data_IF_864393423374
#
_entry.id   IF_864393423374
#
_cell.length_a   1.000
_cell.length_b   1.000
_cell.length_c   1.000
_cell.angle_alpha   90.00
_cell.angle_beta   90.00
_cell.angle_gamma   90.00
#
_symmetry.space_group_name_H-M   'P 1'
#
loop_
_entity.id
_entity.type
_entity.pdbx_description
1 polymer ?
#
# COMPACT_ATOMS: atom_id res chain seq x y z
N UNK A 1 2.01 13.99 -0.44
CA UNK A 1 1.94 13.19 -0.75
C UNK A 1 1.49 13.04 -2.13
N UNK A 2 1.68 14.28 -2.87
CA UNK A 2 0.98 14.49 -3.33
C UNK A 2 1.81 15.19 -4.70
N UNK A 3 2.18 15.75 -5.87
CA UNK A 3 2.39 16.11 -6.68
C UNK A 3 2.00 17.08 -7.88
N UNK A 4 2.57 17.87 -8.22
CA UNK A 4 2.26 18.63 -9.54
C UNK A 4 2.87 18.91 -10.91
N UNK A 5 2.95 18.48 -11.70
CA UNK A 5 3.11 19.02 -12.94
C UNK A 5 2.47 19.37 -14.32
N UNK A 6 2.76 19.88 -15.20
CA UNK A 6 2.40 20.71 -16.28
C UNK A 6 0.55 21.18 -15.86
N UNK A 7 0.26 21.80 -14.97
CA UNK A 7 -1.06 21.77 -14.49
C UNK A 7 -2.02 20.63 -14.29
N UNK A 8 -1.63 19.45 -13.73
CA UNK A 8 -2.04 18.48 -13.07
C UNK A 8 -1.62 18.12 -11.83
N UNK A 9 -2.17 17.24 -10.93
CA UNK A 9 -2.18 16.95 -10.08
C UNK A 9 -2.18 15.77 -9.66
N UNK A 10 -1.75 15.12 -8.85
CA UNK A 10 -1.36 13.51 -8.94
C UNK A 10 -1.44 13.23 -7.04
N UNK A 11 -2.26 12.26 -6.83
CA UNK A 11 -1.94 11.31 -5.37
C UNK A 11 -0.93 10.31 -5.72
N UNK A 12 -0.32 9.74 -4.76
CA UNK A 12 0.97 8.89 -4.73
C UNK A 12 0.91 7.58 -3.93
N UNK A 13 -0.45 7.50 -3.36
CA UNK A 13 -0.51 6.44 -2.56
C UNK A 13 -1.73 5.72 -2.16
N UNK A 14 -2.99 6.81 -2.06
CA UNK A 14 -3.90 7.05 -1.91
C UNK A 14 -5.05 6.43 -3.15
N UNK A 15 -5.01 5.64 -3.76
CA UNK A 15 -6.34 5.06 -4.21
C UNK A 15 -7.75 4.63 -4.37
N UNK A 16 -7.63 3.99 -3.18
CA UNK A 16 -8.76 4.06 -2.03
C UNK A 16 -9.09 3.50 -1.05
N UNK A 17 -9.82 3.65 -0.06
CA UNK A 17 -10.00 2.82 1.37
C UNK A 17 -11.24 2.48 1.65
N UNK A 18 -10.95 1.86 2.11
CA UNK A 18 -12.79 0.25 2.25
C UNK A 18 -12.85 1.18 4.03
N UNK A 19 -14.02 0.49 4.77
CA UNK A 19 -14.49 0.70 5.93
C UNK A 19 -14.75 1.88 6.39
N UNK A 20 -15.38 2.99 5.32
CA UNK A 20 -15.41 4.25 5.70
C UNK A 20 -17.27 4.32 5.21
N UNK A 21 -17.92 3.44 5.45
CA UNK A 21 -18.98 3.33 5.38
C UNK A 21 -19.58 4.05 6.90
N UNK A 22 -21.06 4.48 6.92
CA UNK A 22 -21.78 5.25 7.27
C UNK A 22 -21.63 4.66 9.16
N UNK A 23 -21.50 5.09 10.22
CA UNK A 23 -21.00 4.23 11.25
C UNK A 23 -19.68 3.19 11.65
N UNK A 24 -19.43 3.21 10.68
CA UNK A 24 -18.00 2.74 10.85
C UNK A 24 -16.78 3.12 11.85
N UNK A 25 -16.24 2.57 12.28
CA UNK A 25 -14.96 2.50 13.31
C UNK A 25 -13.98 3.50 12.55
N UNK A 26 -13.28 2.83 11.29
CA UNK A 26 -12.53 3.92 10.39
C UNK A 26 -12.81 5.22 9.75
N UNK A 27 -14.07 5.28 9.91
CA UNK A 27 -15.05 6.61 9.49
C UNK A 27 -15.11 7.25 10.92
N UNK A 28 -15.32 6.96 11.87
CA UNK A 28 -15.33 7.83 12.87
C UNK A 28 -13.77 8.06 13.76
N UNK A 29 -12.72 7.37 13.70
CA UNK A 29 -11.51 7.62 13.32
C UNK A 29 -11.29 9.31 12.49
N UNK A 30 -11.08 8.90 11.64
CA UNK A 30 -10.95 10.14 10.75
C UNK A 30 -12.35 11.27 10.74
N UNK A 31 -13.37 11.58 10.80
CA UNK A 31 -14.32 12.03 11.80
C UNK A 31 -13.58 12.75 12.71
N UNK A 32 -12.98 12.26 14.02
CA UNK A 32 -12.72 12.51 14.92
C UNK A 32 -11.37 13.72 14.43
N UNK A 33 -10.61 12.89 13.76
CA UNK A 33 -9.12 13.39 13.48
C UNK A 33 -9.20 14.73 12.75
N UNK A 34 -9.86 14.75 11.98
CA UNK A 34 -10.41 16.27 11.29
C UNK A 34 -11.25 17.40 11.33
N UNK A 35 -11.92 16.80 12.74
CA UNK A 35 -12.87 17.68 13.30
C UNK A 35 -14.21 17.84 12.43
N UNK A 36 -14.55 16.44 11.65
CA UNK A 36 -15.66 16.08 10.75
C UNK A 36 -15.39 16.92 9.82
N UNK A 37 -14.72 17.54 9.13
CA UNK A 37 -14.06 18.30 8.05
C UNK A 37 -13.58 17.83 6.53
N UNK A 38 -13.58 16.69 7.18
CA UNK A 38 -13.22 15.46 6.00
C UNK A 38 -14.18 14.61 5.45
N UNK A 39 -14.38 15.15 4.47
CA UNK A 39 -15.65 14.40 3.31
C UNK A 39 -14.79 13.24 2.55
N UNK A 40 -16.12 12.15 2.21
CA UNK A 40 -15.93 10.68 1.36
C UNK A 40 -16.54 10.97 0.22
N UNK A 41 -15.95 10.31 -1.34
CA UNK A 41 -17.12 10.02 -1.79
C UNK A 41 -16.78 8.50 -1.88
N UNK A 42 -18.23 7.89 -1.81
CA UNK A 42 -18.17 6.60 -2.22
C UNK A 42 -17.77 6.22 -3.67
N UNK A 43 -16.84 5.36 -3.81
CA UNK A 43 -16.74 4.33 -5.02
C UNK A 43 -18.00 3.91 -5.75
N UNK A 44 -17.95 3.99 -7.13
CA UNK A 44 -18.86 3.03 -7.58
C UNK A 44 -19.56 1.36 -6.95
N UNK A 45 -20.11 1.11 -7.27
CA UNK A 45 -20.77 -0.28 -6.48
C UNK A 45 -19.80 -1.33 -6.84
N UNK A 46 -19.17 -1.30 -8.25
CA UNK A 46 -18.28 -2.47 -8.56
C UNK A 46 -16.65 -1.27 -8.55
N UNK A 47 -16.15 -1.23 -7.29
CA UNK A 47 -15.10 -0.46 -6.92
C UNK A 47 -13.93 -0.83 -7.83
N UNK A 48 -13.92 -2.68 -7.52
CA UNK A 48 -12.42 -3.17 -8.33
C UNK A 48 -13.47 -4.05 -9.87
N UNK A 49 -12.79 -4.36 -10.46
CA UNK A 49 -12.51 -5.15 -12.19
C UNK A 49 -11.59 -5.80 -12.08
N UNK A 50 -11.37 -6.86 -12.61
CA UNK A 50 -10.62 -7.82 -12.40
C UNK A 50 -10.20 -8.38 -14.07
N UNK A 51 -9.28 -8.36 -14.83
CA UNK A 51 -9.52 -8.95 -16.20
C UNK A 51 -8.35 -9.99 -16.02
N UNK A 52 -8.43 -10.91 -16.94
CA UNK A 52 -7.52 -12.01 -16.96
C UNK A 52 -7.78 -12.47 -18.30
N UNK A 53 -7.39 -13.47 -18.90
CA UNK A 53 -7.66 -14.09 -20.26
C UNK A 53 -8.77 -15.08 -20.02
N UNK A 54 -9.53 -14.28 -20.67
CA UNK A 54 -11.16 -15.17 -20.25
C UNK A 54 -11.49 -14.90 -19.14
N UNK A 55 -11.51 -13.93 -18.10
CA UNK A 55 -11.97 -13.74 -16.88
C UNK A 55 -12.42 -12.33 -17.17
N UNK A 56 -13.54 -11.65 -16.84
CA UNK A 56 -13.83 -10.75 -16.74
C UNK A 56 -14.78 -10.16 -15.26
N UNK A 57 -14.13 -9.74 -13.84
CA UNK A 57 -14.98 -10.20 -12.82
C UNK A 57 -15.04 -8.70 -12.05
N UNK A 58 -15.94 -8.15 -12.05
CA UNK A 58 -16.84 -6.78 -11.04
C UNK A 58 -16.51 -7.31 -9.59
N UNK A 59 -16.00 -6.40 -8.66
CA UNK A 59 -16.35 -6.61 -7.71
C UNK A 59 -17.38 -5.96 -7.03
N UNK A 60 -18.50 -5.75 -6.11
CA UNK A 60 -19.69 -5.63 -5.80
C UNK A 60 -19.11 -5.17 -4.31
N UNK A 61 -19.82 -3.89 -4.37
CA UNK A 61 -19.62 -3.46 -2.93
C UNK A 61 -20.73 -4.20 -1.48
N UNK A 62 -21.62 -5.23 -2.57
CA UNK A 62 -22.39 -6.20 -1.21
C UNK A 62 -21.64 -6.99 -1.27
N UNK A 63 -21.38 -7.46 -0.30
CA UNK A 63 -20.48 -8.64 0.39
C UNK A 63 -21.19 -10.25 -0.11
N UNK A 64 -22.73 -10.23 0.17
CA UNK A 64 -23.42 -11.28 -0.77
C UNK A 64 -23.84 -11.41 -2.05
N UNK A 65 -23.43 -10.07 -3.04
CA UNK A 65 -23.78 -10.12 -4.38
C UNK A 65 -22.21 -10.82 -4.77
N UNK A 66 -21.21 -9.86 -4.34
CA UNK A 66 -19.91 -10.68 -4.79
C UNK A 66 -19.64 -11.91 -4.35
N UNK A 67 -20.62 -13.02 -3.05
CA UNK A 67 -20.16 -14.22 -3.16
C UNK A 67 -20.69 -15.06 -4.45
N UNK A 68 -22.11 -14.59 -4.50
CA UNK A 68 -23.36 -14.90 -5.56
C UNK A 68 -22.19 -15.08 -7.07
N UNK A 69 -21.73 -13.81 -7.60
CA UNK A 69 -20.84 -13.14 -8.66
C UNK A 69 -19.76 -14.46 -9.14
N UNK A 70 -19.26 -14.42 -7.82
CA UNK A 70 -18.09 -15.67 -8.14
C UNK A 70 -18.56 -17.14 -7.78
N UNK A 71 -19.41 -17.16 -7.44
CA UNK A 71 -20.63 -18.75 -7.79
C UNK A 71 -20.74 -18.77 -8.90
N UNK A 72 -21.69 -17.84 -9.37
CA UNK A 72 -22.08 -17.95 -10.83
C UNK A 72 -20.92 -18.60 -11.97
N UNK A 73 -19.70 -17.50 -11.43
CA UNK A 73 -18.67 -17.49 -12.32
C UNK A 73 -17.91 -19.16 -12.46
N UNK A 74 -17.99 -19.90 -10.76
CA UNK A 74 -17.09 -20.94 -10.40
C UNK A 74 -18.44 -22.02 -10.03
N UNK A 75 -19.01 -22.14 -10.29
CA UNK A 75 -20.49 -22.89 -9.56
C UNK A 75 -19.34 -24.56 -9.02
N UNK A 76 -18.78 -25.14 -9.99
CA UNK A 76 -17.90 -26.14 -8.64
C UNK A 76 -17.25 -26.15 -7.64
N UNK A 77 -16.84 -24.27 -7.37
CA UNK A 77 -16.52 -24.21 -6.34
C UNK A 77 -17.33 -23.69 -5.13
N UNK A 78 -18.69 -23.45 -5.26
CA UNK A 78 -19.42 -22.59 -4.46
C UNK A 78 -19.10 -22.87 -2.88
N UNK A 79 -18.81 -24.41 -2.43
CA UNK A 79 -18.70 -24.65 -1.09
C UNK A 79 -17.36 -23.77 -0.80
N UNK A 80 -16.43 -24.02 -1.59
CA UNK A 80 -14.77 -23.43 -0.93
C UNK A 80 -15.12 -22.10 -1.55
N UNK A 81 -15.91 -21.16 -2.10
CA UNK A 81 -15.94 -19.61 -2.33
C UNK A 81 -16.82 -19.42 -0.81
N UNK A 82 -18.10 -20.07 -0.39
CA UNK A 82 -18.78 -19.48 0.92
C UNK A 82 -17.88 -19.87 1.91
N UNK A 83 -17.12 -21.14 2.23
CA UNK A 83 -15.67 -21.09 3.30
C UNK A 83 -15.03 -20.29 3.14
N UNK A 84 -14.26 -19.04 2.30
CA UNK A 84 -13.27 -18.76 1.63
C UNK A 84 -14.01 -17.23 3.03
N UNK A 85 -14.93 -16.89 2.33
CA UNK A 85 -15.61 -15.44 3.42
C UNK A 85 -15.97 -16.12 4.39
N UNK A 86 -15.92 -17.21 5.14
CA UNK A 86 -16.04 -17.16 6.23
C UNK A 86 -14.62 -17.03 7.09
N UNK A 87 -13.63 -17.97 6.53
CA UNK A 87 -12.41 -17.77 6.90
C UNK A 87 -11.92 -16.56 7.00
N UNK A 88 -12.05 -15.88 6.24
CA UNK A 88 -11.86 -14.32 6.00
C UNK A 88 -11.67 -13.48 7.23
N UNK A 89 -13.13 -13.68 7.36
CA UNK A 89 -14.12 -12.48 8.73
C UNK A 89 -13.12 -13.60 9.80
N UNK A 90 -13.08 -14.77 10.29
CA UNK A 90 -12.45 -15.13 11.58
C UNK A 90 -11.21 -15.01 11.56
N UNK A 91 -10.08 -14.82 10.16
CA UNK A 91 -8.58 -14.57 9.96
C UNK A 91 -8.96 -13.29 10.43
N UNK A 92 -10.06 -12.14 9.97
CA UNK A 92 -9.45 -10.64 10.14
C UNK A 92 -9.81 -10.43 11.56
N UNK A 93 -10.89 -11.28 12.13
CA UNK A 93 -11.08 -11.17 13.84
C UNK A 93 -9.83 -11.64 14.63
N UNK A 94 -8.88 -12.54 14.09
CA UNK A 94 -7.43 -12.91 14.75
C UNK A 94 -6.71 -12.33 14.88
N UNK A 95 -6.54 -11.53 13.93
CA UNK A 95 -5.42 -10.39 13.43
C UNK A 95 -6.40 -9.26 14.26
N UNK A 96 -7.20 -8.70 14.34
CA UNK A 96 -7.65 -7.80 15.53
C UNK A 96 -7.40 -8.09 16.94
N UNK A 97 -6.91 -8.99 17.29
CA UNK A 97 -6.56 -9.74 18.78
C UNK A 97 -4.94 -8.88 18.79
N UNK A 98 -4.24 -8.70 17.33
CA UNK A 98 -2.69 -8.87 17.96
C UNK A 98 -2.50 -7.10 17.91
N UNK A 99 -3.74 -6.43 17.30
CA UNK A 99 -3.79 -4.46 18.09
C UNK A 99 -4.30 -4.48 19.29
N UNK A 100 -5.61 -5.29 19.40
CA UNK A 100 -5.87 -5.33 21.42
C UNK A 100 -4.92 -5.45 22.11
N UNK A 101 -3.93 -6.46 21.81
CA UNK A 101 -2.33 -6.48 22.83
C UNK A 101 -1.77 -5.50 23.75
N UNK A 102 -1.99 -4.81 22.25
CA UNK A 102 -0.58 -3.55 22.51
C UNK A 102 -1.70 -2.48 23.52
N UNK A 103 -3.08 -2.43 23.82
CA UNK A 103 -3.78 -1.59 24.48
C UNK A 103 -4.08 -1.90 25.81
N UNK A 104 -4.22 -3.66 26.04
CA UNK A 104 -4.49 -4.19 27.01
C UNK A 104 -3.22 -3.86 28.11
N UNK A 105 -2.98 -4.04 29.79
CA UNK A 105 -2.14 -4.59 30.60
C UNK A 105 -1.34 -5.98 30.13
N UNK A 106 -0.20 -6.00 30.47
CA UNK A 106 0.68 -6.85 30.24
C UNK A 106 0.19 -8.63 30.67
N UNK A 107 -0.70 -8.40 31.88
CA UNK A 107 -1.02 -10.01 31.86
C UNK A 107 -2.38 -10.83 30.95
N UNK A 108 -3.20 -9.25 30.71
CA UNK A 108 -4.47 -9.64 29.94
C UNK A 108 -3.60 -9.76 28.16
N UNK A 109 -2.70 -8.69 27.77
CA UNK A 109 -1.75 -9.07 26.46
C UNK A 109 -1.13 -10.32 26.40
N UNK A 110 -0.52 -11.11 27.14
CA UNK A 110 -0.33 -12.97 27.41
C UNK A 110 -1.20 -13.66 27.42
N UNK A 111 -2.64 -13.40 27.96
CA UNK A 111 -3.57 -14.72 27.46
C UNK A 111 -4.13 -14.14 25.93
N UNK A 112 -4.06 -13.15 25.78
CA UNK A 112 -4.61 -12.33 23.91
C UNK A 112 -3.25 -13.51 23.13
N UNK A 113 -1.93 -13.29 23.59
CA UNK A 113 -0.79 -13.85 22.80
C UNK A 113 -1.19 -15.42 22.53
N UNK A 114 -1.24 -16.26 23.42
CA UNK A 114 -2.05 -17.22 23.76
C UNK A 114 -2.64 -17.86 23.15
N UNK A 115 -3.99 -17.06 23.22
CA UNK A 115 -5.16 -17.50 22.26
C UNK A 115 -4.88 -17.13 21.08
N UNK A 116 -4.29 -16.28 20.75
CA UNK A 116 -3.85 -16.21 19.29
C UNK A 116 -3.03 -17.14 18.41
N UNK A 117 -2.00 -17.40 19.45
CA UNK A 117 -1.02 -18.60 19.41
C UNK A 117 -1.95 -20.23 18.57
N UNK A 118 -2.73 -20.82 19.67
CA UNK A 118 -3.92 -21.62 19.18
C UNK A 118 -4.72 -21.76 18.21
N UNK A 119 -5.24 -20.21 17.57
CA UNK A 119 -5.76 -19.89 16.32
C UNK A 119 -5.42 -19.46 15.40
N UNK A 120 -3.83 -19.46 15.29
CA UNK A 120 -3.09 -18.59 14.15
C UNK A 120 -2.51 -19.53 12.96
N UNK A 121 -3.12 -20.88 13.27
CA UNK A 121 -2.03 -21.84 12.15
C UNK A 121 -2.71 -21.19 10.57
N UNK A 122 -3.45 -20.91 10.50
CA UNK A 122 -4.84 -20.90 9.05
C UNK A 122 -4.30 -19.05 8.67
N UNK A 123 -4.04 -18.46 9.92
CA UNK A 123 -3.61 -17.10 9.89
C UNK A 123 -2.48 -16.71 9.38
N UNK A 124 -1.33 -17.67 9.58
CA UNK A 124 -0.20 -17.61 9.53
C UNK A 124 0.42 -18.48 8.33
N UNK A 125 -0.04 -19.06 7.56
CA UNK A 125 0.60 -19.79 6.59
C UNK A 125 -0.15 -18.89 5.16
N UNK A 126 0.80 -19.68 3.95
CA UNK A 126 0.74 -18.42 2.88
C UNK A 126 -0.61 -18.57 2.30
N UNK A 127 -0.61 -17.21 1.38
CA UNK A 127 -1.86 -17.49 1.13
C UNK A 127 -1.64 -18.44 -0.47
N UNK A 128 -1.03 -18.84 -1.00
CA UNK A 128 -0.78 -19.52 -1.87
C UNK A 128 -1.08 -20.84 -1.37
N UNK A 129 -0.74 -21.36 -0.52
CA UNK A 129 -0.88 -22.43 0.05
C UNK A 129 -2.24 -22.66 0.89
N UNK A 130 -3.01 -21.52 1.29
CA UNK A 130 -4.52 -21.79 1.58
C UNK A 130 -5.47 -21.73 0.19
N UNK A 131 -5.08 -21.35 -0.88
CA UNK A 131 -5.85 -21.22 -2.08
C UNK A 131 -5.73 -22.24 -2.59
N UNK A 132 -4.30 -23.40 -2.63
CA UNK A 132 -3.90 -24.51 -3.30
C UNK A 132 -5.07 -25.66 -2.70
N UNK A 133 -5.03 -25.27 -0.99
CA UNK A 133 -5.78 -26.32 -0.50
C UNK A 133 -7.33 -26.43 -0.30
N UNK A 134 -7.64 -25.52 -0.86
CA UNK A 134 -9.57 -25.24 -0.88
C UNK A 134 -10.06 -25.24 -2.69
N UNK A 135 -9.25 -24.64 -3.22
CA UNK A 135 -9.83 -24.81 -4.64
C UNK A 135 -8.82 -25.35 -5.92
N UNK A 136 -9.55 -25.65 -6.86
CA UNK A 136 -9.14 -26.53 -8.18
C UNK A 136 -9.00 -25.48 -8.71
N UNK A 137 -9.75 -24.75 -9.56
CA UNK A 137 -9.59 -24.10 -10.62
C UNK A 137 -8.09 -22.72 -10.36
N UNK A 138 -7.46 -23.09 -11.56
CA UNK A 138 -6.58 -21.78 -11.26
C UNK A 138 -6.56 -20.53 -11.75
N UNK A 139 -8.23 -20.14 -12.52
CA UNK A 139 -8.98 -19.03 -12.51
C UNK A 139 -9.42 -18.22 -11.29
N UNK A 140 -9.99 -19.48 -10.75
CA UNK A 140 -10.44 -18.58 -9.31
C UNK A 140 -9.60 -17.93 -8.26
N UNK A 141 -8.70 -19.16 -8.44
CA UNK A 141 -7.05 -18.54 -7.12
C UNK A 141 -6.59 -17.11 -7.54
N UNK A 142 -6.57 -17.19 -8.99
CA UNK A 142 -5.73 -15.96 -9.76
C UNK A 142 -6.41 -14.54 -9.12
N UNK A 143 -7.86 -14.58 -9.55
CA UNK A 143 -9.03 -14.05 -9.18
C UNK A 143 -9.26 -13.40 -7.78
N UNK A 144 -9.12 -14.40 -6.96
CA UNK A 144 -9.15 -14.47 -5.51
C UNK A 144 -8.01 -13.53 -4.56
N UNK A 145 -7.09 -14.04 -5.60
CA UNK A 145 -5.44 -13.12 -5.06
C UNK A 145 -5.08 -12.04 -6.23
N UNK A 146 -6.01 -11.36 -6.28
CA UNK A 146 -5.58 -10.35 -7.45
C UNK A 146 -5.47 -9.01 -6.70
N UNK A 147 -5.83 -8.88 -5.38
CA UNK A 147 -5.39 -7.35 -4.88
C UNK A 147 -4.16 -7.59 -4.24
N UNK A 148 -3.26 -8.54 -4.22
CA UNK A 148 -2.41 -8.90 -3.85
C UNK A 148 -1.20 -7.78 -3.86
N UNK A 149 -1.26 -7.01 -4.87
CA UNK A 149 -0.64 -5.17 -4.82
C UNK A 149 -0.90 -4.66 -3.79
N UNK A 150 -2.12 -4.74 -3.22
CA UNK A 150 -2.59 -3.44 -2.02
C UNK A 150 -1.20 -3.81 -0.42
N UNK A 151 -1.27 -4.79 -0.57
CA UNK A 151 -0.08 -5.83 0.46
C UNK A 151 1.46 -5.73 0.18
N UNK A 152 1.69 -5.69 -1.38
CA UNK A 152 2.90 -6.19 -1.87
C UNK A 152 3.62 -7.07 -1.70
N UNK A 153 2.71 -8.18 -1.77
CA UNK A 153 3.40 -9.78 -2.05
C UNK A 153 3.00 -10.83 -2.51
N UNK A 154 3.26 -11.70 -3.26
CA UNK A 154 2.56 -12.38 -4.09
C UNK A 154 2.26 -13.23 -3.01
N UNK A 155 1.21 -14.35 -3.65
CA UNK A 155 0.77 -15.38 -2.67
C UNK A 155 1.47 -16.26 -2.33
N UNK A 156 2.51 -16.99 -2.70
CA UNK A 156 3.32 -17.84 -2.11
C UNK A 156 4.53 -17.26 -1.28
N UNK A 157 4.53 -15.77 -1.00
CA UNK A 157 5.34 -14.62 0.34
C UNK A 157 4.17 -14.14 1.56
N UNK A 158 2.71 -14.27 0.81
CA UNK A 158 2.11 -13.22 2.09
C UNK A 158 1.36 -14.18 2.71
N UNK A 159 1.48 -13.87 4.03
CA UNK A 159 0.40 -14.10 4.96
C UNK A 159 -0.48 -14.59 4.99
N UNK A 160 -1.38 -15.09 4.97
CA UNK A 160 -3.24 -15.25 4.92
C UNK A 160 -3.94 -14.14 5.26
N UNK A 161 -2.98 -13.96 6.70
CA UNK A 161 -3.69 -12.55 7.62
C UNK A 161 -3.55 -11.92 6.73
N UNK A 162 -2.51 -11.20 6.24
CA UNK A 162 -2.80 -9.62 5.62
C UNK A 162 -3.17 -10.04 4.51
N UNK A 163 -3.68 -10.91 3.78
CA UNK A 163 -4.69 -11.39 2.37
C UNK A 163 -6.41 -10.91 2.65
N UNK A 164 -6.32 -11.71 4.02
CA UNK A 164 -7.86 -11.44 4.92
C UNK A 164 -8.11 -10.10 4.96
N UNK A 165 -7.04 -9.67 5.80
CA UNK A 165 -7.53 -8.18 6.07
C UNK A 165 -7.66 -7.12 4.97
N UNK A 166 -6.93 -7.72 4.15
CA UNK A 166 -7.61 -6.48 2.59
C UNK A 166 -8.89 -7.08 2.05
N UNK A 167 -8.51 -8.53 1.98
CA UNK A 167 -10.24 -8.81 1.24
C UNK A 167 -10.92 -7.88 2.20
N UNK A 168 -11.14 -8.30 3.69
CA UNK A 168 -11.83 -7.61 4.51
C UNK A 168 -12.25 -6.02 4.52
N UNK A 169 -11.10 -5.66 3.90
CA UNK A 169 -11.03 -3.88 3.94
C UNK A 169 -11.89 -3.47 3.27
N UNK A 170 -12.32 -4.14 2.21
CA UNK A 170 -12.98 -3.48 0.86
C UNK A 170 -14.55 -4.42 0.37
N UNK A 171 -14.75 -5.19 1.83
CA UNK A 171 -15.82 -6.22 1.23
C UNK A 171 -17.01 -5.03 1.20
N UNK A 172 -17.39 -3.94 2.08
CA UNK A 172 -18.31 -3.22 2.19
C UNK A 172 -18.36 -2.39 1.04
N UNK A 173 -17.14 -2.33 -0.19
CA UNK A 173 -16.74 -1.35 -0.86
C UNK A 173 -15.96 -0.39 -0.37
N UNK A 174 -16.24 1.15 -1.16
CA UNK A 174 -14.45 1.63 -1.26
C UNK A 174 -15.18 3.28 -1.28
N UNK A 175 -13.75 4.18 -0.22
CA UNK A 175 -14.14 5.75 -0.71
C UNK A 175 -13.03 6.45 -0.76
N UNK A 176 -13.01 7.67 -1.14
CA UNK A 176 -12.01 8.29 -1.44
C UNK A 176 -12.13 9.80 -0.90
N UNK A 177 -11.16 10.39 -0.76
CA UNK A 177 -11.27 11.55 -0.02
C UNK A 177 -12.09 13.00 -1.01
N UNK A 178 -13.34 13.27 -1.09
CA UNK A 178 -13.42 14.92 -2.09
C UNK A 178 -12.18 15.58 -1.95
N UNK A 179 -11.92 15.91 -2.97
CA UNK A 179 -10.92 17.11 -2.79
C UNK A 179 -9.35 16.34 -2.84
N UNK A 180 -9.44 15.16 -3.50
CA UNK A 180 -8.05 14.71 -3.07
C UNK A 180 -7.89 13.70 -2.03
N UNK A 181 -6.66 13.59 -1.96
CA UNK A 181 -5.85 12.64 -0.19
C UNK A 181 -5.19 13.58 0.33
N UNK A 182 -4.42 14.72 -0.47
CA UNK A 182 -3.91 15.90 0.14
C UNK A 182 -4.91 16.39 1.64
N UNK A 183 -6.24 16.13 1.43
CA UNK A 183 -7.14 16.88 2.23
C UNK A 183 -7.15 16.52 3.41
N UNK A 184 -6.51 14.60 3.65
CA UNK A 184 -6.13 14.22 4.85
C UNK A 184 -5.43 15.05 5.49
N UNK A 185 -4.76 15.18 5.09
CA UNK A 185 -3.39 15.97 6.07
C UNK A 185 -3.80 17.33 5.83
N UNK A 186 -4.48 18.09 5.13
CA UNK A 186 -4.74 19.53 6.00
C UNK A 186 -5.46 19.60 6.69
N UNK A 187 -6.49 18.32 7.05
CA UNK A 187 -7.60 18.68 7.73
C UNK A 187 -7.15 18.25 9.09
N UNK A 188 -6.44 17.22 9.20
CA UNK A 188 -5.75 16.94 10.56
C UNK A 188 -4.51 17.66 10.82
N UNK A 189 -4.27 19.13 9.88
CA UNK A 189 -3.08 19.80 10.55
C UNK A 189 -3.69 20.93 11.10
N UNK A 190 -4.91 21.20 10.55
CA UNK A 190 -5.87 22.23 11.72
C UNK A 190 -5.93 22.00 13.02
N UNK A 191 -6.53 20.20 13.14
CA UNK A 191 -6.64 19.70 14.25
C UNK A 191 -5.38 19.69 15.39
N UNK A 192 -4.73 19.73 14.78
CA UNK A 192 -2.93 20.08 15.62
C UNK A 192 -2.14 21.21 16.26
N UNK A 193 -3.16 22.17 15.20
CA UNK A 193 -3.06 23.66 15.23
C UNK A 193 -3.44 24.00 16.59
N UNK A 194 -4.96 23.78 15.98
CA UNK A 194 -6.32 24.19 17.36
C UNK A 194 -5.88 23.54 18.64
N UNK A 195 -5.29 22.34 18.65
CA UNK A 195 -4.33 21.60 20.13
C UNK A 195 -3.00 22.32 20.19
N UNK A 196 -2.72 22.95 19.70
CA UNK A 196 -1.75 23.92 20.59
C UNK A 196 -0.37 23.63 19.99
N UNK A 197 -0.49 22.21 19.19
CA UNK A 197 0.78 21.98 18.20
C UNK A 197 1.03 22.72 17.30
N UNK A 198 2.55 22.09 16.27
CA UNK A 198 2.46 22.57 14.91
C UNK A 198 3.01 21.69 13.97
N UNK A 199 2.48 21.43 12.46
CA UNK A 199 2.84 20.75 11.63
C UNK A 199 4.63 21.11 10.73
N UNK A 200 5.55 20.77 10.87
CA UNK A 200 6.84 20.96 10.73
C UNK A 200 7.62 20.39 9.24
N UNK A 201 7.69 21.16 8.07
CA UNK A 201 7.73 20.47 6.47
C UNK A 201 9.44 21.55 6.48
N UNK A 202 10.28 19.97 5.44
CA UNK A 202 11.17 20.69 5.04
C UNK A 202 12.29 20.40 6.52
N UNK A 203 12.12 19.39 6.87
CA UNK A 203 12.96 19.36 8.20
C UNK A 203 13.32 17.73 8.39
N UNK A 204 14.41 16.96 8.11
CA UNK A 204 14.87 15.88 8.06
C UNK A 204 15.50 15.34 9.81
N UNK A 205 14.60 14.26 10.02
CA UNK A 205 14.96 13.90 11.34
C UNK A 205 16.35 12.98 10.38
N UNK A 206 17.03 12.97 11.62
CA UNK A 206 18.77 12.49 11.57
C UNK A 206 19.33 11.29 12.32
N UNK A 207 18.22 11.60 13.58
CA UNK A 207 18.87 10.75 15.12
C UNK A 207 17.35 11.11 16.04
N UNK A 208 17.17 9.94 16.38
CA UNK A 208 16.40 9.47 17.51
C UNK A 208 17.60 9.91 18.98
N UNK A 209 17.11 10.86 19.68
CA UNK A 209 18.42 11.15 20.85
C UNK A 209 17.92 10.01 21.64
N UNK A 210 18.37 9.36 22.35
CA UNK A 210 18.20 8.58 23.95
C UNK A 210 19.18 8.69 25.07
N UNK A 211 18.77 8.92 26.13
CA UNK A 211 18.94 8.91 27.51
C UNK A 211 18.78 8.28 28.63
N UNK A 212 19.14 6.98 29.13
CA UNK A 212 19.25 6.15 30.31
C UNK A 212 18.22 5.26 29.36
N UNK A 213 18.31 4.86 28.47
CA UNK A 213 17.60 3.72 27.58
C UNK A 213 16.41 4.63 27.39
N UNK A 214 15.87 5.46 26.99
CA UNK A 214 14.12 6.30 26.43
C UNK A 214 14.62 7.18 25.74
N UNK A 215 13.99 7.23 24.55
CA UNK A 215 13.88 8.46 23.79
C UNK A 215 13.52 9.26 24.52
N UNK A 216 14.28 10.67 24.22
CA UNK A 216 13.95 12.10 24.72
C UNK A 216 14.36 13.62 23.48
N UNK A 217 13.94 12.73 22.49
CA UNK A 217 14.06 13.97 21.73
C UNK A 217 14.44 13.40 19.95
N UNK A 218 14.07 14.31 19.04
CA UNK A 218 15.09 14.35 18.32
C UNK A 218 16.02 15.07 17.54
N UNK A 219 17.03 14.86 16.74
CA UNK A 219 17.69 15.71 15.78
C UNK A 219 17.57 15.54 14.72
N UNK A 220 17.59 17.02 13.84
CA UNK A 220 16.78 17.67 13.23
C UNK A 220 17.32 18.43 11.92
N UNK A 221 17.73 17.99 10.42
CA UNK A 221 18.33 19.10 9.73
C UNK A 221 17.15 19.93 8.97
N UNK A 222 17.13 20.90 9.25
CA UNK A 222 16.09 22.02 9.12
C UNK A 222 16.79 22.75 8.00
N UNK A 223 15.95 22.20 6.44
CA UNK A 223 16.10 23.07 5.12
C UNK A 223 15.54 23.85 4.40
N UNK A 224 14.67 24.73 5.57
CA UNK A 224 13.98 25.89 5.06
C UNK A 224 14.62 27.50 5.22
N UNK A 225 15.76 27.37 5.24
CA UNK A 225 16.75 28.43 4.40
C UNK A 225 17.84 27.92 3.36
N UNK A 226 18.78 28.26 2.90
CA UNK A 226 19.42 28.01 1.80
C UNK A 226 20.81 27.79 2.85
N UNK A 227 21.17 28.01 3.88
CA UNK A 227 21.78 27.32 4.63
C UNK A 227 21.28 26.44 6.01
N UNK A 228 21.53 25.00 5.63
CA UNK A 228 20.65 23.97 6.42
C UNK A 228 21.23 24.23 7.84
N UNK A 229 20.13 24.08 8.94
CA UNK A 229 20.86 24.00 10.49
C UNK A 229 20.60 23.05 10.77
N UNK A 230 21.38 22.61 12.06
CA UNK A 230 20.99 21.05 13.08
C UNK A 230 19.91 22.47 14.25
N UNK A 231 18.80 21.40 14.51
CA UNK A 231 18.23 21.75 15.23
C UNK A 231 17.99 20.04 16.47
N UNK A 232 17.14 20.62 17.97
CA UNK A 232 17.12 19.37 18.31
C UNK A 232 15.63 20.01 19.31
N UNK A 233 14.88 18.80 18.80
CA UNK A 233 13.76 19.06 19.80
C UNK A 233 13.53 17.81 20.74
N UNK A 234 12.81 18.17 22.01
CA UNK A 234 13.31 17.35 23.04
C UNK A 234 11.26 17.03 23.44
N UNK A 235 11.06 15.95 23.68
CA UNK A 235 9.95 15.44 23.89
C UNK A 235 10.00 14.45 24.66
N UNK A 236 8.99 14.21 26.02
CA UNK A 236 9.01 12.82 26.51
C UNK A 236 8.35 11.79 25.80
N UNK A 237 7.94 11.74 24.65
CA UNK A 237 7.41 10.98 23.93
C UNK A 237 7.89 10.90 22.29
N UNK A 238 8.37 10.17 21.75
CA UNK A 238 8.63 10.21 20.38
C UNK A 238 8.09 9.07 19.38
N UNK A 239 7.05 9.32 18.75
CA UNK A 239 6.30 8.14 17.76
C UNK A 239 7.16 8.51 16.13
N UNK A 240 7.42 7.57 15.66
CA UNK A 240 8.15 7.42 14.50
C UNK A 240 7.38 6.64 13.46
N UNK A 241 6.84 6.79 12.90
CA UNK A 241 5.94 6.57 11.84
C UNK A 241 6.61 6.66 10.17
N UNK A 242 8.26 6.31 10.39
CA UNK A 242 8.87 6.31 8.60
C UNK A 242 8.71 4.98 8.78
N UNK A 243 8.34 4.08 8.72
CA UNK A 243 8.65 2.49 8.96
C UNK A 243 10.01 1.72 10.00
N UNK A 244 9.46 0.90 10.52
CA UNK A 244 10.47 -0.23 11.29
C UNK A 244 12.25 -0.09 10.43
N UNK A 245 12.13 -0.31 9.56
CA UNK A 245 13.66 -0.18 8.86
C UNK A 245 14.31 1.08 9.41
N UNK A 246 13.90 1.94 8.51
CA UNK A 246 14.27 3.36 8.97
C UNK A 246 14.68 3.83 10.71
N UNK A 247 13.28 3.67 11.47
CA UNK A 247 13.51 4.03 12.77
C UNK A 247 14.59 3.64 13.46
N UNK A 248 14.61 1.66 13.18
CA UNK A 248 15.31 1.23 14.00
C UNK A 248 17.10 0.98 13.01
N UNK A 249 17.03 1.47 11.91
CA UNK A 249 18.47 0.71 11.39
C UNK A 249 19.26 2.44 10.95
N UNK A 250 18.69 3.33 11.02
CA UNK A 250 19.20 4.93 10.51
C UNK A 250 18.75 5.67 11.96
N UNK A 251 17.72 5.86 12.57
CA UNK A 251 17.86 6.91 13.53
C UNK A 251 18.18 6.44 15.02
N UNK A 252 17.31 5.08 15.19
CA UNK A 252 18.46 4.33 16.56
C UNK A 252 19.67 4.26 16.72
N UNK A 253 20.10 4.71 18.09
CA UNK A 253 21.98 4.02 18.14
C UNK A 253 21.99 2.39 17.73
N UNK A 254 22.89 2.02 17.16
CA UNK A 254 23.07 0.88 17.21
C UNK A 254 24.18 0.22 18.06
N UNK A 255 24.71 0.93 18.70
CA UNK A 255 25.62 0.49 20.10
C UNK A 255 25.01 0.82 21.49
N UNK A 256 25.46 0.96 22.71
CA UNK A 256 25.28 0.47 24.22
C UNK A 256 23.80 -0.07 24.18
N UNK A 257 23.16 0.22 24.92
CA UNK A 257 21.99 -0.28 25.52
C UNK A 257 21.03 -0.49 24.85
N UNK A 258 20.55 0.76 23.77
CA UNK A 258 19.42 1.03 23.05
C UNK A 258 19.63 -0.17 22.02
N UNK A 259 21.09 -0.24 21.19
CA UNK A 259 21.34 -1.34 20.26
C UNK A 259 21.40 -2.82 20.64
N UNK A 260 21.72 -3.26 21.91
CA UNK A 260 21.69 -4.37 22.68
C UNK A 260 20.07 -4.58 22.62
N UNK A 261 19.03 -3.52 23.15
CA UNK A 261 17.51 -4.30 23.34
C UNK A 261 16.86 -4.30 21.98
N UNK A 262 17.59 -3.05 20.81
CA UNK A 262 16.94 -3.31 19.24
C UNK A 262 16.96 -3.89 18.47
N UNK A 263 18.65 -5.06 18.96
CA UNK A 263 19.07 -6.21 18.43
C UNK A 263 18.16 -7.23 17.41
N UNK A 264 17.36 -7.97 17.99
CA UNK A 264 16.48 -8.45 17.69
C UNK A 264 15.46 -8.00 16.49
N UNK A 265 14.60 -6.60 16.59
CA UNK A 265 13.99 -6.47 15.67
C UNK A 265 14.98 -5.84 14.63
N UNK A 266 16.12 -5.13 14.37
CA UNK A 266 16.95 -5.35 13.75
C UNK A 266 17.38 -6.59 13.03
N UNK A 267 17.45 -7.38 13.53
CA UNK A 267 17.79 -9.08 12.76
C UNK A 267 16.10 -9.47 12.33
N UNK A 268 15.53 -9.22 12.76
CA UNK A 268 14.39 -9.73 11.96
C UNK A 268 14.12 -9.19 10.55
N UNK A 269 14.10 -7.73 10.64
CA UNK A 269 13.56 -7.11 9.82
C UNK A 269 14.89 -7.38 8.64
N UNK A 270 15.56 -7.44 9.02
CA UNK A 270 17.21 -7.81 8.15
C UNK A 270 16.69 -9.58 7.27
N UNK A 271 16.08 -10.26 8.50
CA UNK A 271 15.86 -11.47 7.88
C UNK A 271 14.71 -11.58 7.15
N UNK A 272 13.48 -10.71 6.96
CA UNK A 272 12.28 -10.15 6.20
C UNK A 272 12.91 -9.64 4.87
N UNK A 273 13.85 -8.93 4.85
CA UNK A 273 14.45 -8.10 3.68
C UNK A 273 13.55 -6.80 3.12
N UNK A 274 13.68 -6.62 2.50
CA UNK A 274 12.94 -5.47 1.36
C UNK A 274 11.35 -5.83 1.45
N UNK A 275 10.37 -4.83 0.87
CA UNK A 275 9.07 -5.06 0.72
C UNK A 275 9.02 -4.68 -1.06
N UNK A 276 8.30 -4.70 -1.48
CA UNK A 276 8.01 -4.42 -3.00
C UNK A 276 7.83 -2.76 -3.49
N UNK A 277 8.67 -2.96 -4.63
CA UNK A 277 8.69 -1.36 -5.45
C UNK A 277 7.60 -1.76 -6.26
N UNK A 278 7.48 -0.43 -7.10
CA UNK A 278 6.99 -0.45 -8.41
C UNK A 278 7.44 0.68 -9.24
N UNK A 279 6.89 0.34 -10.53
CA UNK A 279 6.66 1.77 -11.73
C UNK A 279 5.12 2.36 -11.63
N UNK A 280 5.45 3.52 -11.57
CA UNK A 280 3.81 4.39 -12.18
C UNK A 280 4.10 5.01 -12.80
N UNK A 281 2.91 5.14 -13.65
CA UNK A 281 2.87 5.48 -15.02
C UNK A 281 1.71 7.16 -14.64
N UNK A 282 1.77 8.22 -14.30
CA UNK A 282 0.83 9.24 -13.81
C UNK A 282 0.75 9.97 -15.43
N UNK A 283 -0.88 9.96 -15.34
CA UNK A 283 -1.01 10.33 -16.65
C UNK A 283 -2.43 11.40 -16.55
N UNK A 284 -1.96 13.02 -17.46
CA UNK A 284 -3.24 13.70 -17.09
C UNK A 284 -4.15 13.41 -18.75
N UNK A 285 -5.79 13.24 -18.90
CA UNK A 285 -6.12 13.24 -19.83
C UNK A 285 -7.35 14.30 -20.26
N UNK A 286 -7.03 14.55 -21.23
CA UNK A 286 -7.73 16.22 -22.63
C UNK A 286 -9.09 16.09 -21.98
N UNK A 287 -9.87 14.82 -21.49
CA UNK A 287 -11.18 14.64 -21.58
C UNK A 287 -11.59 13.77 -20.64
N UNK A 288 -12.86 14.01 -19.97
CA UNK A 288 -13.71 12.91 -19.11
C UNK A 288 -13.54 11.78 -19.39
N UNK A 289 -12.74 10.58 -18.82
CA UNK A 289 -12.75 9.53 -19.15
C UNK A 289 -14.10 8.28 -19.48
N UNK A 290 -15.30 9.25 -18.68
CA UNK A 290 -16.46 8.69 -18.59
C UNK A 290 -17.02 8.23 -20.44
N UNK A 291 -16.24 9.27 -21.20
CA UNK A 291 -16.80 9.24 -22.03
C UNK A 291 -16.53 8.16 -23.14
N UNK A 292 -15.41 7.26 -22.25
CA UNK A 292 -14.95 5.59 -23.28
C UNK A 292 -15.25 4.92 -22.09
N UNK A 293 -16.20 5.19 -21.37
CA UNK A 293 -17.27 4.54 -20.49
C UNK A 293 -16.38 4.01 -19.03
N UNK A 294 -15.27 4.87 -18.76
CA UNK A 294 -14.95 4.80 -17.33
C UNK A 294 -15.79 5.13 -16.06
N UNK A 295 -16.29 4.38 -15.01
CA UNK A 295 -17.00 5.10 -13.45
C UNK A 295 -16.36 5.52 -12.85
N UNK A 296 -15.05 5.18 -12.48
CA UNK A 296 -14.15 5.46 -11.37
C UNK A 296 -13.66 4.68 -10.57
N UNK A 297 -14.16 3.12 -10.97
CA UNK A 297 -13.32 1.88 -10.43
C UNK A 297 -12.50 1.35 -11.20
N UNK A 298 -11.43 0.76 -9.97
CA UNK A 298 -10.20 0.49 -10.26
C UNK A 298 -10.05 -0.80 -11.30
N UNK A 299 -9.12 -0.54 -12.27
CA UNK A 299 -8.97 -1.94 -13.30
C UNK A 299 -7.67 -2.76 -12.84
N UNK A 300 -7.74 -3.69 -12.57
CA UNK A 300 -6.72 -4.84 -12.53
C UNK A 300 -6.55 -5.75 -13.53
N UNK A 301 -5.43 -5.16 -14.22
CA UNK A 301 -5.09 -6.30 -15.65
C UNK A 301 -4.32 -6.95 -15.80
N UNK A 302 -4.33 -8.09 -15.79
CA UNK A 302 -3.10 -9.42 -16.00
C UNK A 302 -3.33 -9.74 -17.13
N UNK A 303 -1.97 -10.16 -18.16
CA UNK A 303 -1.70 -10.74 -18.86
C UNK A 303 -1.83 -12.50 -18.75
N UNK A 304 -1.62 -12.71 -17.60
CA UNK A 304 -1.98 -14.61 -16.99
C UNK A 304 -2.98 -14.42 -16.09
N UNK A 305 -2.51 -15.84 -15.30
CA UNK A 305 -2.95 -16.30 -14.15
C UNK A 305 -1.98 -16.33 -12.85
N UNK A 306 -0.80 -16.24 -13.45
CA UNK A 306 0.68 -16.43 -12.63
C UNK A 306 0.74 -14.90 -11.64
N UNK A 307 1.02 -14.93 -10.46
CA UNK A 307 0.95 -13.88 -9.17
C UNK A 307 2.49 -14.01 -8.74
N UNK A 308 2.46 -15.40 -9.23
CA UNK A 308 4.32 -15.62 -8.39
C UNK A 308 5.61 -15.29 -8.78
N UNK A 309 5.57 -14.46 -10.47
CA UNK A 309 7.09 -14.09 -11.18
C UNK A 309 7.07 -12.82 -10.99
N UNK A 310 6.86 -12.20 -10.02
CA UNK A 310 7.13 -10.51 -9.92
C UNK A 310 8.72 -10.31 -9.82
N UNK A 311 9.40 -11.15 -9.36
CA UNK A 311 10.91 -10.70 -9.79
C UNK A 311 11.41 -11.54 -11.27
N UNK A 312 10.83 -12.36 -11.99
CA UNK A 312 10.51 -12.83 -13.47
C UNK A 312 9.60 -11.80 -14.58
N UNK A 313 9.21 -11.25 -14.05
CA UNK A 313 8.01 -10.12 -14.52
C UNK A 313 9.10 -8.56 -14.31
N UNK A 314 9.78 -8.17 -14.01
CA UNK A 314 10.68 -7.33 -13.77
C UNK A 314 11.28 -7.26 -14.92
N UNK A 315 12.09 -7.89 -15.85
CA UNK A 315 12.77 -7.99 -16.50
C UNK A 315 12.14 -8.21 -17.85
N UNK A 316 10.88 -8.42 -18.31
CA UNK A 316 9.84 -8.36 -19.03
C UNK A 316 9.16 -6.52 -18.72
N UNK A 317 8.91 -6.07 -17.80
CA UNK A 317 8.46 -4.42 -17.49
C UNK A 317 9.25 -3.95 -17.78
N UNK A 318 11.23 -4.07 -17.78
CA UNK A 318 11.75 -3.28 -18.63
C UNK A 318 12.55 -3.16 -20.09
N UNK A 319 11.54 -4.25 -20.85
CA UNK A 319 11.38 -4.48 -22.18
C UNK A 319 10.06 -4.22 -22.67
N UNK A 320 9.66 -3.36 -21.92
CA UNK A 320 8.41 -2.56 -21.91
C UNK A 320 6.80 -4.10 -22.36
N UNK A 321 7.21 -4.61 -21.67
CA UNK A 321 6.01 -5.73 -21.81
C UNK A 321 5.77 -6.06 -19.86
N UNK A 322 4.66 -5.12 -19.03
CA UNK A 322 4.25 -5.58 -18.08
C UNK A 322 3.63 -6.68 -17.88
N UNK A 323 3.40 -7.44 -16.63
CA UNK A 323 3.01 -8.73 -16.87
C UNK A 323 1.32 -8.20 -15.92
N UNK A 324 1.61 -7.33 -15.10
CA UNK A 324 0.51 -7.02 -14.63
C UNK A 324 0.25 -5.04 -14.87
N UNK A 325 -1.36 -4.36 -14.67
CA UNK A 325 -1.29 -2.66 -14.11
C UNK A 325 -2.68 -3.08 -13.52
N UNK A 326 -2.45 -2.14 -13.03
CA UNK A 326 -3.52 -1.57 -11.91
C UNK A 326 -3.53 -0.37 -12.18
N UNK A 327 -4.68 0.34 -12.48
CA UNK A 327 -5.49 1.22 -12.97
C UNK A 327 -6.26 2.02 -12.37
N UNK A 328 -6.43 3.15 -11.97
CA UNK A 328 -6.67 4.05 -10.88
C UNK A 328 -7.13 5.64 -11.65
N UNK A 329 -8.95 6.35 -11.45
CA UNK A 329 -8.72 7.29 -12.21
C UNK A 329 -8.94 8.11 -9.99
N UNK A 330 -8.32 9.13 -10.27
CA UNK A 330 -8.17 9.74 -9.21
C UNK A 330 -9.26 10.74 -8.98
N UNK A 331 -9.26 11.45 -10.08
CA UNK A 331 -9.81 12.60 -10.74
C UNK A 331 -11.81 12.43 -10.73
N UNK A 332 -11.87 11.40 -11.00
CA UNK A 332 -13.42 10.51 -11.33
C UNK A 332 -13.71 10.39 -9.11
N UNK A 333 -12.60 9.76 -8.73
CA UNK A 333 -13.13 10.00 -7.53
C UNK A 333 -12.91 10.94 -6.68
N UNK A 334 -11.97 11.98 -6.67
CA UNK A 334 -12.10 13.14 -5.81
C UNK A 334 -13.51 14.26 -6.24
N UNK A 335 -13.57 14.34 -7.52
CA UNK A 335 -14.41 15.55 -8.01
C UNK A 335 -13.82 16.49 -8.73
N UNK A 336 -11.91 16.50 -8.91
CA UNK A 336 -11.44 17.62 -9.26
C UNK A 336 -11.10 17.31 -10.90
N UNK A 337 -10.65 18.56 -11.68
CA UNK A 337 -9.87 18.25 -12.47
C UNK A 337 -8.55 19.24 -12.59
N UNK A 338 -7.87 19.05 -13.97
CA UNK A 338 -7.88 18.20 -14.90
C UNK A 338 -8.08 16.94 -14.36
N UNK A 339 -8.81 15.91 -15.45
CA UNK A 339 -8.61 14.52 -15.47
C UNK A 339 -7.31 13.57 -15.14
N UNK A 340 -7.37 12.92 -14.45
CA UNK A 340 -5.87 12.46 -14.38
C UNK A 340 -6.26 10.28 -14.08
N UNK A 341 -5.47 9.70 -14.56
CA UNK A 341 -5.11 8.22 -14.04
C UNK A 341 -3.61 7.90 -13.91
N UNK A 342 -3.88 6.55 -13.56
CA UNK A 342 -2.74 6.19 -12.77
C UNK A 342 -2.20 4.79 -12.93
N UNK A 343 -1.40 4.20 -13.70
CA UNK A 343 -1.01 2.78 -14.11
C UNK A 343 0.28 3.02 -13.12
N UNK A 344 0.19 1.28 -12.08
CA UNK A 344 0.96 0.49 -11.71
C UNK A 344 1.04 -0.63 -11.65
N UNK A 345 2.32 -0.85 -11.97
CA UNK A 345 2.74 -2.30 -12.04
C UNK A 345 3.75 -2.50 -11.11
N UNK A 346 3.54 -3.55 -10.05
CA UNK A 346 4.90 -4.37 -9.04
C UNK A 346 6.18 -4.36 -9.65
N UNK A 347 6.96 -4.07 -9.08
CA UNK A 347 8.34 -4.67 -9.69
C UNK A 347 9.73 -5.19 -8.79
N UNK A 348 10.79 -6.09 -8.24
CA UNK A 348 11.97 -5.36 -7.96
C UNK A 348 12.83 -3.97 -8.09
N UNK A 349 13.27 -3.37 -7.09
CA UNK A 349 13.94 -2.18 -7.34
C UNK A 349 15.32 -2.40 -7.62
N UNK A 350 15.58 -3.95 -7.85
CA UNK A 350 17.27 -4.27 -8.46
C UNK A 350 16.98 -4.32 -9.69
N UNK A 351 16.42 -4.33 -10.43
CA UNK A 351 15.93 -4.27 -11.57
C UNK A 351 16.20 -2.40 -12.23
N UNK A 352 16.83 -1.24 -11.33
CA UNK A 352 17.49 0.13 -11.34
C UNK A 352 18.17 0.35 -10.69
N UNK A 353 18.99 -0.74 -10.08
CA UNK A 353 20.09 -0.80 -9.37
C UNK A 353 21.31 0.33 -10.16
N UNK A 354 21.68 0.39 -11.10
CA UNK A 354 22.57 0.84 -12.27
C UNK A 354 22.50 2.15 -12.03
N UNK A 355 21.07 2.63 -11.89
CA UNK A 355 21.20 3.95 -12.05
C UNK A 355 21.16 5.22 -10.36
N UNK A 356 21.61 3.80 -9.59
CA UNK A 356 20.84 4.79 -8.37
C UNK A 356 22.19 5.54 -7.92
N UNK A 357 23.09 5.29 -8.03
CA UNK A 357 24.11 6.35 -7.96
C UNK A 357 24.27 7.66 -8.94
N UNK A 358 23.37 7.74 -9.91
CA UNK A 358 23.73 8.78 -10.34
C UNK A 358 22.68 10.17 -10.01
N UNK A 359 23.09 11.35 -10.33
CA UNK A 359 22.23 12.40 -9.36
C UNK A 359 20.82 12.22 -10.26
N UNK A 360 19.41 12.63 -9.49
CA UNK A 360 18.36 11.99 -9.83
C UNK A 360 17.66 12.88 -11.08
N UNK A 361 18.15 14.26 -11.44
CA UNK A 361 17.86 15.46 -12.56
C UNK A 361 18.38 14.66 -13.80
N UNK A 362 19.50 13.83 -13.77
CA UNK A 362 20.66 13.41 -15.11
C UNK A 362 20.58 12.22 -14.67
N UNK A 363 20.00 10.85 -15.07
CA UNK A 363 20.19 9.38 -15.12
C UNK A 363 20.71 9.55 -16.71
N UNK A 364 21.04 9.99 -16.94
CA UNK A 364 20.98 9.56 -18.67
C UNK A 364 19.79 9.48 -19.59
N UNK A 365 20.41 9.36 -20.75
CA UNK A 365 19.11 9.34 -21.96
C UNK A 365 18.89 7.57 -21.95
N UNK A 366 19.54 6.72 -21.75
CA UNK A 366 19.05 5.37 -21.30
C UNK A 366 17.65 5.05 -19.95
N UNK A 367 18.58 5.92 -19.20
CA UNK A 367 17.11 5.78 -18.30
C UNK A 367 16.05 6.50 -18.83
N UNK A 368 16.22 7.62 -19.33
CA UNK A 368 14.46 8.19 -19.36
C UNK A 368 14.04 7.37 -20.65
N UNK A 369 14.48 6.91 -22.00
CA UNK A 369 14.25 5.98 -22.78
C UNK A 369 13.87 4.74 -22.18
N UNK A 370 13.95 3.95 -21.23
CA UNK A 370 13.92 3.37 -19.99
C UNK A 370 11.84 3.11 -19.78
N UNK A 371 12.19 4.60 -19.13
CA UNK A 371 10.96 4.97 -18.75
C UNK A 371 9.81 5.20 -19.63
N UNK A 372 10.20 5.84 -20.53
CA UNK A 372 9.13 5.81 -21.95
C UNK A 372 8.58 4.57 -22.77
N UNK A 373 9.68 3.30 -22.60
CA UNK A 373 9.28 2.06 -22.87
C UNK A 373 8.32 1.52 -22.23
N UNK A 374 8.70 1.78 -21.00
CA UNK A 374 7.60 0.90 -19.43
C UNK A 374 6.40 1.79 -19.92
N UNK A 375 6.23 2.82 -20.31
CA UNK A 375 4.85 3.83 -19.62
C UNK A 375 4.17 3.16 -21.16
N UNK A 376 5.05 3.02 -22.24
CA UNK A 376 4.33 2.39 -23.16
C UNK A 376 3.89 1.40 -23.51
N UNK A 377 4.30 0.69 -23.01
CA UNK A 377 3.76 -1.09 -22.41
C UNK A 377 2.99 -1.52 -21.39
N UNK A 378 2.92 -0.02 -20.42
CA UNK A 378 1.45 0.13 -19.74
C UNK A 378 0.29 0.78 -20.22
N UNK A 379 0.34 1.37 -20.82
CA UNK A 379 -0.37 2.23 -21.35
C UNK A 379 -1.13 0.91 -22.35
N UNK A 380 -0.57 0.48 -23.16
CA UNK A 380 -1.03 -0.46 -24.29
C UNK A 380 -1.56 -1.49 -23.74
N UNK A 381 -1.46 -2.28 -22.37
CA UNK A 381 -1.94 -3.22 -21.59
C UNK A 381 -3.34 -2.83 -20.93
N UNK A 382 -2.79 -1.18 -19.99
CA UNK A 382 -4.07 -0.71 -19.67
C UNK A 382 -5.75 -0.59 -20.74
N UNK A 383 -4.99 -0.26 -22.38
CA UNK A 383 -6.00 0.34 -23.08
C UNK A 383 -6.79 -1.06 -23.30
N UNK A 384 -6.37 -2.78 -23.12
CA UNK A 384 -6.99 -3.90 -23.75
C UNK A 384 -7.87 -3.92 -22.55
N UNK A 385 -8.12 -3.27 -21.45
CA UNK A 385 -9.21 -3.89 -20.66
C UNK A 385 -10.62 -1.71 -20.47
N UNK A 386 -9.63 -0.89 -20.49
CA UNK A 386 -10.22 0.44 -20.96
C UNK A 386 -9.87 0.88 -22.44
N UNK A 387 -10.44 0.56 -23.60
CA UNK A 387 -10.46 1.19 -25.01
C UNK A 387 -11.06 2.77 -25.16
N UNK A 388 -9.83 3.08 -26.03
CA UNK A 388 -9.82 4.52 -26.02
C UNK A 388 -9.23 5.45 -25.03
N UNK A 389 -8.57 4.63 -24.01
CA UNK A 389 -7.86 5.39 -22.71
C UNK A 389 -6.23 6.39 -23.81
N UNK A 390 -5.59 5.65 -24.24
CA UNK A 390 -4.60 6.14 -25.14
C UNK A 390 -4.97 7.45 -25.90
N UNK A 391 -6.01 7.51 -26.12
CA UNK A 391 -6.53 8.66 -27.42
C UNK A 391 -6.78 9.93 -26.24
N UNK A 392 -7.14 9.67 -25.17
CA UNK A 392 -7.26 11.18 -23.97
C UNK A 392 -6.17 11.11 -23.61
N UNK A 393 -4.77 10.41 -23.69
CA UNK A 393 -3.43 10.91 -22.58
C UNK A 393 -2.91 12.11 -23.29
N UNK A 394 -2.79 12.92 -22.73
CA UNK A 394 -2.56 14.30 -23.57
C UNK A 394 -1.19 14.47 -22.48
N UNK A 395 -0.23 14.22 -21.34
CA UNK A 395 0.36 14.11 -20.34
C UNK A 395 0.91 12.92 -19.79
N UNK A 396 1.94 12.30 -19.75
CA UNK A 396 2.69 11.69 -19.35
C UNK A 396 4.11 11.77 -18.20
N UNK A 397 4.27 11.18 -16.63
CA UNK A 397 4.98 10.96 -15.98
C UNK A 397 5.22 9.80 -15.41
N UNK A 398 6.86 9.22 -15.26
CA UNK A 398 6.79 7.78 -14.66
C UNK A 398 7.87 7.97 -13.74
N UNK A 399 7.10 7.51 -12.25
CA UNK A 399 8.08 7.00 -11.22
C UNK A 399 8.56 5.97 -11.07
N UNK A 400 9.70 5.75 -10.76
CA UNK A 400 10.57 4.31 -10.40
C UNK A 400 10.70 3.99 -9.33
N UNK A 401 11.29 2.66 -8.91
CA UNK A 401 11.90 2.54 -7.24
C UNK A 401 12.80 3.43 -6.98
N UNK A 402 13.32 3.97 -7.83
CA UNK A 402 14.45 5.21 -7.19
C UNK A 402 13.79 6.31 -7.47
N UNK A 403 12.96 7.01 -7.84
CA UNK A 403 11.61 8.20 -7.16
C UNK A 403 11.48 7.61 -6.04
N UNK A 404 10.61 6.51 -5.78
CA UNK A 404 10.07 6.11 -4.44
C UNK A 404 11.21 6.24 -3.18
N UNK A 405 12.60 5.77 -3.41
CA UNK A 405 13.71 5.73 -2.44
C UNK A 405 14.08 6.68 -2.16
N UNK A 406 14.02 7.73 -2.73
CA UNK A 406 14.34 9.60 -2.66
C UNK A 406 13.36 9.92 -2.12
N UNK A 407 12.02 9.92 -2.44
CA UNK A 407 10.80 10.34 -1.58
C UNK A 407 10.62 9.78 -0.36
N UNK A 408 10.55 8.65 -0.55
CA UNK A 408 10.42 7.96 1.34
C UNK A 408 11.70 7.95 2.14
N UNK A 409 12.08 8.30 1.55
CA UNK A 409 13.98 7.49 2.50
C UNK A 409 13.66 5.90 2.67
N UNK A 410 12.52 4.80 1.91
CA UNK A 410 12.30 3.51 2.51
C UNK A 410 13.43 2.66 1.97
N UNK A 411 13.91 1.53 2.43
CA UNK A 411 14.70 0.94 1.63
C UNK A 411 14.27 0.38 0.10
N UNK A 412 15.22 0.53 -0.66
CA UNK A 412 14.83 -0.14 -2.55
C UNK A 412 13.74 0.45 -2.52
N UNK A 413 12.85 1.49 -2.42
CA UNK A 413 11.47 2.12 -2.61
C UNK A 413 10.51 1.35 -2.11
N UNK A 414 10.34 0.74 -1.11
CA UNK A 414 9.25 -0.28 -0.86
C UNK A 414 7.84 0.45 -0.25
N UNK A 415 6.75 0.38 -0.98
CA UNK A 415 6.26 0.64 -0.82
C UNK A 415 5.31 0.45 0.83
N UNK A 416 5.54 -0.72 1.26
CA UNK A 416 4.64 -1.40 2.30
C UNK A 416 5.41 -1.83 3.34
N UNK A 417 6.50 -1.35 3.79
CA UNK A 417 7.49 -1.41 4.72
C UNK A 417 7.88 -2.97 4.79
N UNK A 418 8.48 -3.44 6.00
CA UNK A 418 8.44 -4.75 6.32
C UNK A 418 7.25 -5.77 5.69
N UNK A 419 7.96 -6.62 5.00
CA UNK A 419 7.12 -7.66 3.94
C UNK A 419 5.92 -8.50 5.15
N UNK A 420 5.01 -8.86 4.45
CA UNK A 420 3.73 -8.94 5.28
C UNK A 420 3.97 -10.73 5.26
N UNK A 421 4.48 -11.31 5.52
CA UNK A 421 5.68 -13.03 5.58
C UNK A 421 4.57 -13.70 6.51
N UNK A 422 4.68 -14.61 6.45
CA UNK A 422 4.39 -15.67 7.94
C UNK A 422 4.67 -15.47 9.04
N UNK A 423 6.32 -15.39 8.76
CA UNK A 423 7.38 -15.00 9.52
C UNK A 423 7.08 -13.46 10.05
N UNK A 424 6.48 -12.86 9.74
CA UNK A 424 5.99 -11.27 9.92
C UNK A 424 5.62 -11.27 11.40
N UNK A 425 4.03 -12.07 10.93
CA UNK A 425 3.22 -12.46 12.16
C UNK A 425 3.72 -13.16 13.27
N UNK A 426 4.79 -14.04 12.95
CA UNK A 426 5.37 -15.16 14.27
C UNK A 426 6.11 -13.96 15.11
N UNK A 427 6.54 -12.96 14.20
CA UNK A 427 7.94 -12.23 15.15
C UNK A 427 7.41 -11.31 16.33
N UNK A 428 7.92 -11.98 17.16
CA UNK A 428 8.15 -10.92 18.60
C UNK A 428 8.85 -9.73 18.81
N UNK A 429 10.07 -9.66 18.26
CA UNK A 429 10.54 -8.46 17.97
C UNK A 429 10.09 -7.76 17.81
N UNK A 430 9.27 -7.84 16.31
CA UNK A 430 8.27 -7.08 15.62
C UNK A 430 7.02 -7.41 15.81
N UNK A 431 6.55 -7.24 16.65
CA UNK A 431 5.10 -7.36 17.77
C UNK A 431 4.93 -6.31 18.32
N UNK A 432 3.68 -6.10 18.92
CA UNK A 432 2.88 -4.38 19.32
C UNK A 432 3.67 -3.76 20.24
N UNK A 433 4.89 -4.59 21.15
CA UNK A 433 5.61 -4.70 22.29
C UNK A 433 6.98 -5.06 21.96
N UNK A 434 7.80 -3.97 21.49
CA UNK A 434 9.11 -4.36 21.26
C UNK A 434 9.90 -4.09 23.00
N UNK A 435 10.47 -5.39 22.82
CA UNK A 435 11.71 -5.25 24.74
C UNK A 435 11.72 -3.88 25.40
#
# INVERSE_FOLDING_TARGET
>A
HTFRRDGASWDVGVHYIGQLGPGSQGRAYFDYLSGGELEWNRMPDSYDRFVYPGVDLRVSSDPLRYERDLIAAFPQEARAIHRYFQDVRRVTRWAALGFVQGMVPRPAASLLRAAQRLGGRRATQTTKAYLDAHFRSPRLKAVLASQWGDYGLPPSRSAFAVHALIVSHYLEGAWFPRGGSARIARTFEKGIEQAGGAVRVAQEVTEILTENGKAVGVRVMDHRSAQVRERVYRAPVIVSAIGASNTFNRLLPTSGEIGRRTGPARRSLEHLGTGTSAVTVFLRLRDDPRSIGIDGGNIWVNRDLDHEGAQRYSDSLLEGRPHDVFVSFPSLKSGESPHTAELISFCGARAFRQWAEQPRENRGPEYFALKERIAQGMLELAESAAPGLTELVDYVETSTPLTYEHYTAHPAGAFYGPPATPLRFRSRPLGPRTA
#
